data_IF_533621792653
#
_entry.id   IF_533621792653
#
_cell.length_a   1.000
_cell.length_b   1.000
_cell.length_c   1.000
_cell.angle_alpha   90.00
_cell.angle_beta   90.00
_cell.angle_gamma   90.00
#
_symmetry.space_group_name_H-M   'P 1'
#
loop_
_entity.id
_entity.type
_entity.pdbx_description
1 polymer ?
#
# COMPACT_ATOMS: atom_id res chain seq x y z
N UNK A 1 40.06 -30.05 -25.13
CA UNK A 1 39.28 -29.71 -24.12
C UNK A 1 38.45 -28.84 -24.38
N UNK A 2 36.83 -28.61 -24.28
CA UNK A 2 36.13 -27.77 -24.43
C UNK A 2 36.70 -26.50 -23.34
N UNK A 3 36.56 -25.12 -23.14
CA UNK A 3 36.99 -24.57 -22.17
C UNK A 3 35.85 -24.54 -21.22
N UNK A 4 36.17 -25.02 -19.46
CA UNK A 4 35.16 -24.69 -18.57
C UNK A 4 34.83 -23.62 -18.69
N UNK A 5 33.28 -23.30 -19.38
CA UNK A 5 33.10 -22.01 -18.77
C UNK A 5 32.66 -21.29 -17.59
N UNK A 6 33.73 -20.41 -17.23
CA UNK A 6 33.63 -19.73 -16.08
C UNK A 6 32.62 -19.16 -15.89
N UNK A 7 31.46 -19.16 -14.97
CA UNK A 7 30.19 -18.49 -14.79
C UNK A 7 30.90 -17.40 -14.19
N UNK A 8 29.85 -16.01 -15.30
CA UNK A 8 30.82 -14.87 -14.78
C UNK A 8 30.79 -14.15 -13.50
N UNK A 9 31.68 -13.94 -12.65
CA UNK A 9 31.57 -13.45 -11.40
C UNK A 9 30.71 -12.46 -11.39
N UNK A 10 30.31 -11.81 -11.77
CA UNK A 10 29.33 -10.26 -11.57
C UNK A 10 27.98 -10.67 -12.01
N UNK A 11 27.54 -9.85 -11.23
CA UNK A 11 26.09 -10.02 -11.00
C UNK A 11 25.65 -8.29 -11.53
N UNK A 12 24.08 -8.03 -11.79
CA UNK A 12 23.42 -6.74 -11.52
C UNK A 12 21.99 -7.25 -10.56
N UNK A 13 21.97 -6.19 -9.66
CA UNK A 13 20.82 -6.55 -8.42
C UNK A 13 19.91 -4.91 -8.88
N UNK A 14 18.91 -5.62 -9.14
CA UNK A 14 17.52 -4.57 -9.25
C UNK A 14 16.76 -4.98 -8.07
N UNK A 15 16.53 -3.64 -7.62
CA UNK A 15 15.50 -3.54 -6.65
C UNK A 15 13.98 -3.26 -6.17
N UNK A 16 12.94 -3.92 -6.44
CA UNK A 16 11.65 -3.44 -6.17
C UNK A 16 11.57 -3.17 -4.53
N UNK A 17 11.63 -1.53 -4.65
CA UNK A 17 12.04 -0.91 -3.17
C UNK A 17 10.53 -0.75 -2.38
N UNK A 18 9.85 -0.35 -3.12
CA UNK A 18 8.39 -0.23 -3.19
C UNK A 18 7.54 -1.83 -2.71
N UNK A 19 8.33 -2.70 -3.27
CA UNK A 19 7.53 -3.98 -3.00
C UNK A 19 7.75 -4.66 -1.66
N UNK A 20 9.29 -4.28 -1.29
CA UNK A 20 9.64 -4.83 -0.15
C UNK A 20 9.63 -4.16 1.02
N UNK A 21 9.46 -2.68 0.79
CA UNK A 21 8.87 -1.60 1.63
C UNK A 21 7.39 -1.94 2.06
N UNK A 22 6.40 -1.91 1.38
CA UNK A 22 5.42 -2.09 1.68
C UNK A 22 4.60 -3.37 2.19
N UNK A 23 5.24 -4.80 1.55
CA UNK A 23 5.63 -5.81 2.34
C UNK A 23 5.77 -5.77 3.41
N UNK A 24 6.76 -4.92 4.59
CA UNK A 24 7.56 -4.97 5.78
C UNK A 24 5.89 -4.03 6.35
N UNK A 25 5.60 -2.85 5.82
CA UNK A 25 4.85 -1.63 6.29
C UNK A 25 3.40 -2.47 6.58
N UNK A 26 3.06 -3.44 5.40
CA UNK A 26 1.72 -4.29 5.98
C UNK A 26 1.55 -5.30 6.59
N UNK A 27 2.64 -5.72 6.54
CA UNK A 27 3.11 -7.33 7.44
C UNK A 27 3.31 -7.13 8.44
N UNK A 28 4.15 -6.18 9.03
CA UNK A 28 4.44 -6.00 10.46
C UNK A 28 3.73 -4.29 10.81
N UNK A 29 2.44 -4.14 10.57
CA UNK A 29 1.87 -2.93 11.02
C UNK A 29 2.56 -1.44 10.94
N UNK A 30 3.63 -1.39 10.17
CA UNK A 30 4.59 -0.47 10.24
C UNK A 30 5.58 0.26 11.18
N UNK A 31 6.10 -1.16 10.99
CA UNK A 31 7.29 -0.69 12.10
C UNK A 31 8.03 0.10 11.90
N UNK A 32 8.60 0.65 13.29
CA UNK A 32 9.83 1.80 13.11
C UNK A 32 10.51 1.44 12.37
N UNK A 33 11.55 2.55 11.96
CA UNK A 33 12.81 2.07 11.19
C UNK A 33 12.70 1.61 9.93
N UNK A 34 11.29 1.25 9.27
CA UNK A 34 10.88 0.48 8.19
C UNK A 34 11.99 0.55 7.05
N UNK A 35 12.39 1.34 6.47
CA UNK A 35 13.54 1.77 5.93
C UNK A 35 15.07 0.81 6.29
N UNK A 36 15.31 0.74 7.82
CA UNK A 36 16.54 -0.07 7.62
C UNK A 36 16.45 -1.39 7.87
N UNK A 37 15.61 -1.90 8.00
CA UNK A 37 15.01 -3.12 7.64
C UNK A 37 15.39 -3.40 5.65
N UNK A 38 14.76 -2.68 5.37
CA UNK A 38 15.01 -2.56 3.82
C UNK A 38 16.80 -2.49 3.19
N UNK A 39 16.95 -1.35 3.92
CA UNK A 39 18.52 -1.37 3.79
C UNK A 39 19.54 -2.49 4.11
N UNK A 40 18.83 -3.29 5.45
CA UNK A 40 19.86 -4.82 6.06
C UNK A 40 19.36 -5.53 5.24
N UNK A 41 18.49 -6.18 4.27
CA UNK A 41 18.31 -6.84 3.66
C UNK A 41 19.44 -6.75 2.15
N UNK A 42 18.90 -5.30 1.92
CA UNK A 42 19.90 -5.19 0.46
C UNK A 42 21.17 -5.71 0.98
N UNK A 43 21.34 -5.29 2.23
CA UNK A 43 23.32 -5.41 3.02
C UNK A 43 23.56 -6.61 2.85
N UNK A 44 22.66 -7.52 3.00
CA UNK A 44 23.01 -8.83 3.40
C UNK A 44 22.74 -9.21 2.11
N UNK A 45 22.01 -9.30 1.75
CA UNK A 45 21.84 -9.58 0.07
C UNK A 45 23.34 -9.53 -1.06
N UNK A 46 23.90 -8.73 -1.00
CA UNK A 46 25.20 -8.61 -0.81
C UNK A 46 26.10 -9.13 -0.49
N UNK A 47 26.03 -9.35 0.75
CA UNK A 47 27.26 -9.83 1.22
C UNK A 47 27.07 -11.60 0.95
N UNK A 48 26.06 -12.29 0.89
CA UNK A 48 25.52 -13.37 0.42
C UNK A 48 25.51 -13.45 -1.12
N UNK A 49 25.49 -12.79 -1.70
CA UNK A 49 25.98 -13.06 -3.20
C UNK A 49 27.86 -12.67 -3.33
N UNK A 50 28.36 -12.05 -1.86
CA UNK A 50 30.07 -11.76 -2.40
C UNK A 50 30.02 -13.49 -1.83
N UNK A 51 29.67 -13.62 -0.69
CA UNK A 51 30.27 -15.44 -0.43
C UNK A 51 29.90 -16.74 -1.18
N UNK A 52 29.37 -16.21 -2.39
CA UNK A 52 28.79 -17.27 -3.54
C UNK A 52 29.99 -16.97 -4.65
N UNK A 53 30.81 -15.82 -4.45
CA UNK A 53 31.74 -15.41 -5.52
C UNK A 53 30.60 -14.62 -6.98
N UNK A 54 29.90 -13.85 -6.35
CA UNK A 54 29.04 -13.09 -6.71
C UNK A 54 29.70 -11.64 -6.71
N UNK A 55 30.69 -10.76 -7.43
CA UNK A 55 30.36 -9.34 -7.46
C UNK A 55 29.18 -8.44 -8.19
N UNK A 56 28.36 -7.50 -7.34
CA UNK A 56 27.41 -6.87 -7.57
C UNK A 56 27.98 -5.52 -7.78
N UNK A 57 28.31 -5.52 -9.57
CA UNK A 57 28.58 -4.39 -10.11
C UNK A 57 27.87 -3.04 -10.21
N UNK A 58 26.42 -3.87 -10.24
CA UNK A 58 25.27 -2.86 -10.88
C UNK A 58 24.57 -3.28 -9.96
N UNK A 59 23.72 -2.12 -9.63
CA UNK A 59 22.58 -1.84 -8.40
C UNK A 59 22.10 -1.00 -8.37
N UNK A 60 20.64 -1.46 -8.20
CA UNK A 60 19.48 -0.29 -8.81
C UNK A 60 18.55 -0.52 -7.78
N UNK A 61 18.20 0.76 -6.88
CA UNK A 61 16.81 0.96 -6.30
C UNK A 61 15.93 1.17 -7.11
N UNK A 62 14.36 0.99 -7.67
CA UNK A 62 13.23 1.85 -7.97
C UNK A 62 12.16 2.13 -6.91
N UNK A 63 11.53 3.03 -7.05
CA UNK A 63 10.56 3.70 -6.04
C UNK A 63 10.27 5.43 -6.35
N UNK A 64 9.28 5.54 -5.96
CA UNK A 64 8.55 6.70 -5.86
C UNK A 64 9.11 7.18 -4.36
N UNK A 65 10.44 7.61 -4.68
CA UNK A 65 10.83 7.39 -3.24
C UNK A 65 10.23 9.11 -2.54
N UNK A 66 9.48 10.25 -3.05
CA UNK A 66 9.03 11.38 -2.80
C UNK A 66 8.00 10.84 -1.52
N UNK A 67 7.09 9.75 -2.23
CA UNK A 67 5.89 8.92 -1.33
C UNK A 67 6.36 8.24 0.00
N UNK A 68 7.67 8.17 0.11
CA UNK A 68 8.43 7.34 1.28
C UNK A 68 8.02 8.10 2.81
N UNK A 69 8.05 7.46 3.58
CA UNK A 69 7.81 8.25 5.17
C UNK A 69 9.27 9.11 5.30
N UNK A 70 10.13 8.46 5.05
CA UNK A 70 11.53 8.61 5.32
C UNK A 70 12.49 8.59 3.81
N UNK A 71 13.59 9.19 3.75
CA UNK A 71 14.45 9.57 2.49
C UNK A 71 15.22 8.31 2.58
N UNK A 72 15.33 6.91 1.77
CA UNK A 72 16.77 6.00 2.01
C UNK A 72 17.72 6.44 1.05
N UNK A 73 17.33 7.58 -0.01
CA UNK A 73 18.64 7.54 -0.86
C UNK A 73 20.03 7.66 -0.11
N UNK A 74 20.37 8.28 0.47
CA UNK A 74 21.24 8.71 0.98
C UNK A 74 22.60 7.14 1.67
N UNK A 75 21.28 6.78 1.77
CA UNK A 75 22.47 5.21 2.84
C UNK A 75 22.32 3.89 1.19
N UNK A 76 21.47 4.11 0.25
CA UNK A 76 21.27 3.59 -0.84
C UNK A 76 22.52 3.51 -1.55
N UNK A 77 22.68 4.90 -1.47
CA UNK A 77 24.16 6.11 -2.48
C UNK A 77 25.67 5.14 -1.59
N UNK A 78 25.85 5.33 -0.79
CA UNK A 78 26.50 4.63 0.08
C UNK A 78 27.34 3.67 0.20
N UNK A 79 25.73 2.74 -0.24
CA UNK A 79 25.78 1.30 -0.39
C UNK A 79 26.28 1.00 -1.46
N UNK A 80 26.40 1.74 -2.81
CA UNK A 80 26.62 2.04 -4.32
C UNK A 80 25.71 1.31 -4.55
N UNK A 81 24.52 1.35 -4.41
CA UNK A 81 23.25 1.12 -4.99
C UNK A 81 22.83 2.91 -5.42
N UNK A 82 22.42 2.75 -6.96
CA UNK A 82 22.11 3.98 -7.54
C UNK A 82 20.65 3.94 -7.26
N UNK A 83 19.79 5.18 -7.14
CA UNK A 83 18.48 5.11 -7.06
C UNK A 83 17.83 5.30 -8.22
N UNK A 84 16.86 4.96 -8.44
CA UNK A 84 15.68 5.17 -9.92
C UNK A 84 14.61 5.52 -9.51
N UNK A 85 14.39 7.10 -9.13
CA UNK A 85 12.95 7.58 -9.16
C UNK A 85 11.93 7.48 -9.90
N UNK A 86 11.05 7.30 -9.71
CA UNK A 86 10.00 7.17 -10.69
C UNK A 86 8.41 7.36 -10.20
N UNK A 87 8.27 8.50 -11.04
CA UNK A 87 6.78 8.75 -10.49
C UNK A 87 5.97 8.43 -10.29
N UNK A 88 4.91 7.75 -9.16
CA UNK A 88 4.13 7.03 -9.42
C UNK A 88 2.92 7.76 -9.71
N UNK A 89 2.58 7.67 -10.68
CA UNK A 89 0.80 8.31 -10.80
C UNK A 89 0.06 7.09 -10.68
N UNK A 90 -1.84 7.46 -10.80
CA UNK A 90 -2.56 6.51 -10.32
C UNK A 90 -2.22 5.20 -10.98
N UNK A 91 -1.57 4.89 -12.49
CA UNK A 91 -1.40 3.61 -12.87
C UNK A 91 -0.31 3.09 -12.19
N UNK A 92 -0.53 1.76 -11.45
CA UNK A 92 0.94 1.48 -10.37
C UNK A 92 2.31 0.47 -10.65
N UNK A 93 2.21 1.05 -12.08
CA UNK A 93 3.64 0.03 -12.57
C UNK A 93 4.69 0.69 -13.09
N UNK A 94 4.80 1.64 -12.79
CA UNK A 94 6.03 2.94 -13.19
C UNK A 94 7.24 2.33 -13.43
N UNK A 95 7.66 1.68 -11.68
CA UNK A 95 8.96 1.15 -11.53
C UNK A 95 8.95 -0.06 -11.60
N UNK A 96 8.23 -0.71 -11.79
CA UNK A 96 8.31 -2.00 -12.78
C UNK A 96 8.57 -2.54 -13.86
N UNK A 97 7.98 -1.33 -14.46
CA UNK A 97 8.37 -1.15 -16.09
C UNK A 97 9.55 -0.55 -16.14
N UNK A 98 10.53 0.05 -15.34
CA UNK A 98 11.55 1.24 -15.72
C UNK A 98 12.75 0.09 -15.17
N UNK A 99 12.20 -0.70 -14.12
CA UNK A 99 13.14 -2.16 -13.99
C UNK A 99 13.15 -2.67 -14.58
N UNK A 100 12.31 -3.47 -15.08
CA UNK A 100 12.55 -4.35 -16.60
C UNK A 100 12.67 -3.77 -17.64
N UNK A 101 13.17 -2.80 -18.26
CA UNK A 101 13.94 -2.30 -19.03
C UNK A 101 15.16 -2.02 -19.02
N UNK A 102 15.37 -1.55 -17.40
CA UNK A 102 16.58 -1.76 -17.28
C UNK A 102 17.89 -3.08 -17.22
N UNK A 103 17.25 -3.37 -16.44
CA UNK A 103 17.51 -4.92 -16.64
C UNK A 103 17.59 -5.75 -17.94
N UNK A 104 16.90 -5.20 -19.08
CA UNK A 104 17.08 -5.96 -20.75
C UNK A 104 18.00 -4.91 -20.92
N UNK A 105 18.21 -3.58 -20.71
CA UNK A 105 19.42 -2.52 -21.09
C UNK A 105 20.81 -3.32 -20.81
N UNK A 106 20.95 -4.43 -19.58
CA UNK A 106 21.93 -4.29 -19.08
C UNK A 106 22.79 -5.65 -19.66
N UNK A 107 21.26 -6.32 -19.71
CA UNK A 107 21.84 -8.10 -20.14
C UNK A 107 22.29 -7.66 -22.03
N UNK A 108 21.87 -6.63 -22.65
CA UNK A 108 22.50 -6.42 -24.01
C UNK A 108 23.57 -5.53 -23.94
N UNK A 109 23.70 -4.52 -23.07
CA UNK A 109 24.88 -3.94 -23.15
C UNK A 109 25.97 -4.53 -22.38
N UNK A 110 26.14 -5.11 -21.05
CA UNK A 110 27.05 -5.31 -20.25
C UNK A 110 27.34 -7.24 -20.27
N UNK A 111 27.60 -7.60 -21.71
CA UNK A 111 28.07 -9.07 -21.39
C UNK A 111 28.70 -10.22 -20.30
N UNK A 112 29.23 -9.33 -20.10
CA UNK A 112 30.21 -9.47 -18.74
C UNK A 112 29.15 -9.79 -17.38
N UNK A 113 28.03 -9.11 -17.66
CA UNK A 113 26.83 -9.95 -16.39
C UNK A 113 26.77 -11.19 -16.40
N UNK A 114 26.85 -11.78 -16.03
CA UNK A 114 26.46 -13.20 -16.04
C UNK A 114 24.85 -13.39 -14.98
N UNK A 115 24.95 -12.98 -13.35
CA UNK A 115 23.67 -13.18 -12.87
C UNK A 115 22.92 -11.63 -13.16
N UNK A 116 21.91 -12.22 -12.84
CA UNK A 116 20.33 -11.11 -12.58
C UNK A 116 20.05 -11.56 -10.92
N UNK A 117 19.83 -10.82 -10.44
CA UNK A 117 19.29 -10.40 -9.22
C UNK A 117 17.82 -9.42 -9.25
N UNK A 118 16.75 -10.54 -8.74
CA UNK A 118 15.62 -9.40 -8.58
C UNK A 118 15.40 -9.49 -6.94
N UNK A 119 15.12 -8.06 -6.65
CA UNK A 119 14.82 -8.10 -5.49
C UNK A 119 12.94 -7.86 -5.38
N UNK A 120 12.38 -8.79 -5.78
CA UNK A 120 10.95 -8.32 -6.19
C UNK A 120 10.17 -9.88 -5.90
N UNK A 121 8.63 -9.64 -5.38
CA UNK A 121 7.82 -10.71 -5.50
C UNK A 121 6.42 -10.77 -6.29
N UNK A 122 6.66 -9.79 -7.43
CA UNK A 122 5.22 -9.73 -8.53
C UNK A 122 5.68 -11.01 -9.48
N UNK A 123 4.33 -11.93 -9.84
CA UNK A 123 4.44 -12.56 -11.45
C UNK A 123 4.60 -11.68 -12.28
N UNK A 124 3.94 -10.26 -12.03
CA UNK A 124 4.21 -9.62 -13.69
C UNK A 124 6.34 -9.31 -14.21
N UNK A 125 7.15 -9.90 -12.95
CA UNK A 125 8.33 -10.11 -13.68
C UNK A 125 8.65 -11.91 -14.07
N UNK A 126 7.74 -12.40 -14.41
CA UNK A 126 8.01 -13.79 -15.06
C UNK A 126 8.47 -13.36 -16.45
N UNK A 127 7.98 -12.64 -17.71
CA UNK A 127 8.07 -12.73 -18.57
C UNK A 127 9.88 -12.19 -19.04
N UNK A 128 10.45 -11.08 -18.00
CA UNK A 128 11.57 -10.83 -18.38
C UNK A 128 12.77 -11.71 -17.75
N UNK A 129 12.22 -12.25 -16.59
CA UNK A 129 12.52 -13.49 -15.75
C UNK A 129 13.30 -14.55 -17.14
N UNK A 130 11.70 -14.93 -17.93
CA UNK A 130 12.24 -15.70 -18.60
C UNK A 130 13.07 -15.53 -19.73
N UNK A 131 12.91 -14.26 -20.17
CA UNK A 131 13.66 -13.53 -21.42
C UNK A 131 15.69 -13.77 -20.47
N UNK A 132 15.86 -13.24 -19.59
CA UNK A 132 17.15 -13.43 -19.08
C UNK A 132 17.40 -14.91 -19.32
N UNK A 133 16.85 -15.89 -18.86
CA UNK A 133 17.21 -17.17 -18.70
C UNK A 133 17.31 -17.68 -20.30
N UNK A 134 16.38 -17.40 -21.41
CA UNK A 134 16.61 -17.60 -22.59
C UNK A 134 18.03 -17.35 -23.33
N UNK A 135 18.25 -16.18 -22.54
CA UNK A 135 19.77 -15.55 -23.44
C UNK A 135 21.10 -16.01 -22.25
N UNK A 136 20.67 -17.28 -21.57
CA UNK A 136 21.72 -18.23 -20.66
C UNK A 136 22.70 -17.38 -19.76
N UNK A 137 21.37 -16.39 -19.05
CA UNK A 137 21.76 -15.45 -17.61
C UNK A 137 21.36 -16.51 -16.63
N UNK A 138 22.15 -16.64 -15.62
CA UNK A 138 21.37 -17.07 -14.21
C UNK A 138 20.56 -16.04 -13.34
N UNK A 139 19.68 -16.31 -12.85
CA UNK A 139 18.60 -15.83 -12.33
C UNK A 139 18.19 -16.20 -10.72
N UNK A 140 18.18 -15.15 -10.12
CA UNK A 140 17.50 -14.62 -8.80
C UNK A 140 16.75 -14.32 -8.33
N UNK A 141 15.91 -14.53 -7.47
CA UNK A 141 14.92 -13.88 -6.76
C UNK A 141 15.19 -13.50 -5.54
N UNK A 142 14.58 -12.33 -4.77
CA UNK A 142 15.21 -12.30 -3.49
C UNK A 142 13.80 -11.60 -3.00
N UNK A 143 13.27 -12.05 -2.34
CA UNK A 143 11.91 -11.73 -1.49
C UNK A 143 11.39 -12.13 -0.23
N UNK A 144 10.36 -11.77 0.44
CA UNK A 144 9.67 -12.67 1.39
C UNK A 144 8.66 -14.10 0.69
N UNK A 145 8.94 -14.96 1.58
CA UNK A 145 8.29 -16.25 0.99
C UNK A 145 6.93 -15.99 0.89
N UNK A 146 6.63 -15.81 2.46
CA UNK A 146 5.24 -14.93 2.24
C UNK A 146 4.35 -14.40 1.36
N UNK A 147 5.31 -12.95 0.67
CA UNK A 147 4.83 -12.05 -0.40
C UNK A 147 4.79 -12.60 -1.98
N UNK A 148 5.66 -13.38 -2.01
CA UNK A 148 5.77 -13.54 -3.63
C UNK A 148 5.25 -14.44 -4.27
N UNK A 149 4.64 -14.15 -5.42
CA UNK A 149 3.85 -14.51 -5.88
C UNK A 149 4.03 -16.45 -6.11
N UNK A 150 2.97 -17.17 -5.80
CA UNK A 150 3.34 -18.64 -6.32
C UNK A 150 3.18 -19.37 -7.43
N UNK A 151 3.70 -18.30 -8.33
CA UNK A 151 3.15 -18.61 -9.75
C UNK A 151 4.59 -18.10 -10.56
N UNK A 152 5.71 -17.12 -9.66
CA UNK A 152 6.57 -16.23 -9.93
C UNK A 152 7.60 -17.97 -9.55
N UNK A 153 7.55 -18.33 -7.81
CA UNK A 153 7.92 -19.28 -7.42
C UNK A 153 8.41 -20.26 -8.66
N UNK A 154 7.47 -21.06 -8.89
CA UNK A 154 6.98 -21.95 -9.24
C UNK A 154 7.59 -21.67 -10.78
N UNK A 155 7.82 -20.93 -11.26
CA UNK A 155 8.98 -20.46 -12.60
C UNK A 155 10.42 -20.33 -12.48
N UNK A 156 10.44 -19.59 -11.66
CA UNK A 156 12.13 -20.22 -11.24
C UNK A 156 12.29 -20.97 -10.64
N UNK A 157 11.92 -21.44 -9.68
CA UNK A 157 12.20 -22.56 -8.89
C UNK A 157 13.05 -22.59 -7.28
N UNK A 158 12.73 -22.95 -6.62
CA UNK A 158 13.16 -22.87 -5.24
C UNK A 158 14.64 -22.63 -4.72
N UNK A 159 15.57 -23.33 -5.86
CA UNK A 159 17.25 -23.21 -6.06
C UNK A 159 17.76 -21.54 -6.50
N UNK A 160 16.80 -21.05 -6.91
CA UNK A 160 17.05 -19.74 -7.40
C UNK A 160 15.98 -18.67 -6.72
N UNK A 161 15.49 -19.14 -5.36
CA UNK A 161 14.90 -18.16 -4.30
C UNK A 161 15.68 -17.77 -3.26
N UNK A 162 15.71 -17.13 -2.78
CA UNK A 162 15.98 -16.27 -1.75
C UNK A 162 15.19 -15.51 -0.57
N UNK A 163 15.40 -16.09 0.30
CA UNK A 163 14.28 -15.54 1.38
C UNK A 163 14.81 -14.30 2.05
N UNK A 164 13.68 -12.94 2.15
CA UNK A 164 14.43 -11.82 2.42
C UNK A 164 14.49 -12.11 3.56
N UNK A 165 13.31 -13.09 4.86
CA UNK A 165 13.60 -13.43 6.27
C UNK A 165 15.32 -14.18 6.51
N UNK A 166 15.91 -14.55 5.92
CA UNK A 166 16.91 -14.82 6.18
C UNK A 166 17.68 -14.09 5.93
N UNK A 167 17.74 -13.35 5.03
CA UNK A 167 18.65 -11.80 4.64
C UNK A 167 19.04 -11.13 6.02
N UNK A 168 17.98 -10.81 6.81
CA UNK A 168 17.67 -10.22 8.51
C UNK A 168 18.92 -10.94 9.49
N UNK A 169 18.71 -9.81 10.26
CA UNK A 169 19.40 -10.64 11.37
C UNK A 169 18.43 -11.36 12.37
N UNK A 170 18.86 -12.31 12.99
CA UNK A 170 17.97 -13.64 14.08
C UNK A 170 16.72 -11.99 15.10
N UNK A 171 17.81 -11.42 15.28
CA UNK A 171 17.14 -10.25 16.37
C UNK A 171 16.27 -9.45 15.50
N UNK A 172 17.00 -8.81 14.19
CA UNK A 172 15.56 -8.13 13.56
C UNK A 172 14.34 -8.68 13.24
N UNK A 173 14.32 -10.25 13.18
CA UNK A 173 13.20 -10.82 12.77
C UNK A 173 12.18 -11.10 14.13
N UNK A 174 13.02 -11.16 15.21
CA UNK A 174 12.26 -11.48 16.47
C UNK A 174 11.33 -10.12 17.06
N UNK A 175 11.91 -8.97 16.82
CA UNK A 175 11.84 -7.96 16.99
C UNK A 175 10.53 -6.90 16.32
N UNK A 176 10.67 -7.56 14.73
CA UNK A 176 9.12 -7.85 14.32
C UNK A 176 8.60 -8.29 14.22
N UNK A 177 8.79 -9.48 14.67
CA UNK A 177 7.53 -10.75 14.99
C UNK A 177 6.66 -10.17 16.09
N UNK A 178 7.44 -9.90 17.57
CA UNK A 178 6.90 -9.82 18.64
C UNK A 178 6.35 -8.62 18.49
N UNK A 179 6.44 -7.16 17.65
CA UNK A 179 5.94 -5.81 17.71
C UNK A 179 4.52 -6.76 17.17
N UNK A 180 4.52 -7.27 15.98
CA UNK A 180 3.38 -7.94 15.05
C UNK A 180 2.51 -8.53 15.63
N UNK A 181 2.51 -9.47 16.90
CA UNK A 181 1.98 -10.16 17.90
C UNK A 181 1.23 -9.22 18.96
N UNK A 182 2.07 -7.85 19.50
CA UNK A 182 1.22 -6.91 19.78
C UNK A 182 0.68 -6.14 19.60
N UNK A 183 0.52 -5.59 18.65
CA UNK A 183 0.12 -4.93 17.46
C UNK A 183 -1.55 -5.86 17.41
N UNK A 184 -1.38 -6.98 17.23
CA UNK A 184 -2.37 -7.86 16.82
C UNK A 184 -3.33 -8.18 18.10
N UNK A 185 -2.84 -8.13 19.32
CA UNK A 185 -3.19 -8.18 20.67
C UNK A 185 -4.13 -6.97 20.89
N UNK A 186 -3.53 -6.15 20.53
CA UNK A 186 -3.89 -4.55 20.73
C UNK A 186 -5.61 -4.23 20.07
N UNK A 187 -5.27 -4.93 18.43
CA UNK A 187 -6.57 -4.52 17.94
C UNK A 187 -7.06 -5.99 18.47
N UNK A 188 -7.42 -6.64 18.57
CA UNK A 188 -7.98 -7.75 18.70
C UNK A 188 -8.65 -7.61 20.27
N UNK A 189 -7.89 -7.12 21.08
CA UNK A 189 -8.94 -6.23 22.52
C UNK A 189 -9.43 -5.04 22.16
N UNK A 190 -8.80 -4.09 21.58
CA UNK A 190 -10.04 -2.90 21.20
C UNK A 190 -11.05 -3.46 20.12
N UNK A 191 -11.32 -4.48 19.50
CA UNK A 191 -12.35 -4.92 18.85
C UNK A 191 -13.26 -5.96 19.76
N UNK A 192 -12.34 -6.73 20.73
CA UNK A 192 -13.09 -7.16 21.77
C UNK A 192 -14.69 -5.80 22.88
N UNK A 193 -13.18 -5.22 22.88
CA UNK A 193 -13.88 -3.83 23.58
C UNK A 193 -15.40 -3.08 22.97
N UNK A 194 -15.34 -3.31 21.69
CA UNK A 194 -16.29 -2.15 20.71
C UNK A 194 -17.63 -3.28 20.62
N UNK A 195 -17.30 -4.75 20.57
CA UNK A 195 -18.40 -5.72 20.74
C UNK A 195 -19.01 -5.80 21.79
N UNK A 196 -18.65 -5.35 23.35
CA UNK A 196 -19.20 -5.49 24.54
C UNK A 196 -19.42 -4.52 24.94
N UNK A 197 -19.68 -3.06 24.08
CA UNK A 197 -20.25 -2.09 24.32
C UNK A 197 -19.39 -0.99 25.08
N UNK A 198 -18.43 -1.61 25.03
CA UNK A 198 -17.72 -0.66 26.35
C UNK A 198 -16.60 0.58 26.00
N UNK A 199 -16.51 0.95 24.20
CA UNK A 199 -15.92 2.01 24.01
C UNK A 199 -16.21 2.65 23.31
N UNK A 200 -16.52 4.03 23.68
CA UNK A 200 -16.37 5.12 23.27
C UNK A 200 -15.19 6.00 22.80
N UNK A 201 -14.92 6.30 21.45
CA UNK A 201 -13.14 7.20 20.98
C UNK A 201 -13.21 7.63 21.58
N UNK A 202 -12.24 8.07 22.46
CA UNK A 202 -11.36 9.22 22.56
C UNK A 202 -10.16 9.03 22.02
N UNK A 203 -9.67 9.89 21.64
CA UNK A 203 -8.01 9.67 20.63
C UNK A 203 -7.59 10.30 21.98
N UNK A 204 -6.21 9.47 22.32
CA UNK A 204 -5.18 10.09 22.79
C UNK A 204 -4.62 11.41 22.30
N UNK A 205 -4.83 12.67 22.90
CA UNK A 205 -4.05 14.10 22.55
C UNK A 205 -4.71 15.09 23.51
N UNK A 206 -4.98 15.55 24.42
CA UNK A 206 -5.09 17.18 24.30
C UNK A 206 -4.81 17.25 26.73
N UNK A 207 -3.46 17.69 26.70
CA UNK A 207 -3.64 17.86 28.10
C UNK A 207 -4.63 18.76 28.44
N UNK A 208 -5.16 18.91 30.11
CA UNK A 208 -6.19 19.53 30.63
C UNK A 208 -5.87 21.21 30.60
N UNK A 209 -6.29 22.20 30.04
CA UNK A 209 -6.06 23.28 29.58
C UNK A 209 -6.60 23.78 31.19
N UNK A 210 -5.58 24.68 32.27
CA UNK A 210 -6.50 25.21 33.39
C UNK A 210 -7.18 26.47 32.84
N UNK A 211 -8.51 27.04 33.77
CA UNK A 211 -9.56 27.71 33.51
C UNK A 211 -9.02 28.86 33.48
N UNK A 212 -9.08 29.83 32.38
CA UNK A 212 -8.45 31.16 31.89
C UNK A 212 -9.75 31.98 31.99
N UNK A 213 -9.71 32.88 32.15
CA UNK A 213 -10.84 34.08 32.08
C UNK A 213 -11.27 34.42 30.83
N UNK A 214 -12.69 34.91 31.00
CA UNK A 214 -12.91 35.09 29.43
C UNK A 214 -12.35 36.62 28.81
N UNK A 215 -11.74 36.78 27.49
CA UNK A 215 -12.08 37.74 26.71
C UNK A 215 -13.00 38.51 25.41
N UNK A 216 -13.50 39.50 25.14
CA UNK A 216 -14.29 39.80 24.71
C UNK A 216 -14.89 39.31 23.29
N UNK A 217 -15.80 39.48 23.11
CA UNK A 217 -16.26 39.21 21.38
C UNK A 217 -16.13 40.14 20.53
N UNK A 218 -15.81 40.33 19.69
CA UNK A 218 -15.59 41.46 18.24
C UNK A 218 -15.66 40.22 16.99
N UNK A 219 -16.77 40.53 16.26
CA UNK A 219 -17.17 39.94 14.93
C UNK A 219 -15.88 40.46 13.96
N UNK A 220 -15.47 39.10 13.26
CA UNK A 220 -15.15 39.15 12.02
C UNK A 220 -15.59 39.73 10.82
N UNK A 221 -15.27 39.93 10.08
CA UNK A 221 -15.63 40.48 9.11
C UNK A 221 -15.83 39.40 7.90
N UNK A 222 -16.86 39.15 7.24
CA UNK A 222 -17.04 38.12 5.80
C UNK A 222 -15.77 37.89 5.41
N UNK A 223 -14.92 36.95 5.11
CA UNK A 223 -14.01 36.95 4.27
C UNK A 223 -14.59 36.55 2.67
N UNK A 224 -13.49 36.90 1.58
CA UNK A 224 -14.65 36.45 0.37
C UNK A 224 -14.95 34.99 0.21
N UNK A 225 -16.07 35.06 -0.69
CA UNK A 225 -16.57 33.48 -0.89
C UNK A 225 -15.64 33.12 -2.61
N UNK A 226 -15.05 32.39 -2.05
CA UNK A 226 -14.49 31.22 -3.14
C UNK A 226 -15.62 30.74 -4.09
N UNK A 227 -16.18 30.77 -4.88
CA UNK A 227 -17.02 30.09 -5.97
C UNK A 227 -17.36 28.72 -6.03
N UNK A 228 -17.99 27.95 -5.34
CA UNK A 228 -18.41 26.51 -5.73
C UNK A 228 -18.06 26.23 -7.16
N UNK A 229 -16.84 25.66 -7.93
CA UNK A 229 -16.31 24.99 -8.90
C UNK A 229 -14.88 24.30 -8.98
N UNK A 230 -14.91 22.89 -8.74
CA UNK A 230 -15.76 21.94 -9.55
C UNK A 230 -15.30 20.13 -9.23
N UNK A 231 -16.35 19.44 -9.11
CA UNK A 231 -16.40 18.06 -9.61
C UNK A 231 -17.14 17.41 -9.26
N UNK A 232 -18.25 17.21 -10.53
CA UNK A 232 -19.47 16.75 -10.29
C UNK A 232 -18.99 14.92 -10.45
N UNK A 233 -20.35 14.34 -9.78
CA UNK A 233 -19.76 12.54 -10.14
C UNK A 233 -20.24 12.31 -11.36
N UNK A 234 -19.31 11.12 -11.58
CA UNK A 234 -19.69 10.20 -12.94
C UNK A 234 -20.83 9.85 -13.49
N UNK A 235 -20.83 9.83 -14.93
CA UNK A 235 -22.17 9.93 -15.11
C UNK A 235 -22.58 8.16 -14.74
N UNK A 236 -24.25 8.22 -14.31
CA UNK A 236 -24.77 7.03 -13.78
C UNK A 236 -24.66 6.04 -15.10
N UNK A 237 -23.94 4.81 -13.73
CA UNK A 237 -24.06 3.36 -14.10
C UNK A 237 -24.80 2.55 -13.47
N UNK A 238 -25.90 1.52 -13.77
CA UNK A 238 -26.25 0.76 -12.51
C UNK A 238 -25.59 -0.44 -12.09
N UNK A 239 -25.54 -1.06 -10.57
CA UNK A 239 -24.18 -1.60 -10.40
C UNK A 239 -24.69 -3.13 -10.45
N UNK A 240 -23.94 -3.52 -11.54
CA UNK A 240 -23.77 -4.87 -12.20
C UNK A 240 -23.15 -6.16 -11.37
N UNK A 241 -23.15 -6.25 -9.81
CA UNK A 241 -22.24 -6.91 -9.39
C UNK A 241 -22.77 -7.10 -7.76
N UNK A 242 -23.09 -8.32 -6.78
CA UNK A 242 -23.55 -8.42 -6.03
C UNK A 242 -22.67 -7.62 -4.94
N UNK A 243 -21.10 -7.49 -5.22
CA UNK A 243 -20.19 -7.06 -4.23
C UNK A 243 -20.20 -5.32 -4.71
N UNK A 244 -20.31 -5.09 -5.61
CA UNK A 244 -20.61 -3.56 -5.78
C UNK A 244 -22.29 -3.10 -5.13
N UNK A 245 -23.27 -3.71 -4.96
CA UNK A 245 -24.61 -3.64 -4.28
C UNK A 245 -24.43 -3.74 -3.02
N UNK A 246 -23.16 -4.62 -2.39
CA UNK A 246 -23.21 -4.96 -1.11
C UNK A 246 -21.91 -4.08 -0.23
N UNK A 247 -21.10 -3.28 -1.44
CA UNK A 247 -20.00 -2.26 -0.72
C UNK A 247 -20.81 -0.87 -0.76
N UNK A 248 -21.68 -0.68 -1.85
CA UNK A 248 -22.52 0.57 -1.20
C UNK A 248 -23.61 0.52 -0.11
N UNK A 249 -24.29 -0.94 0.31
CA UNK A 249 -24.82 -1.03 1.00
C UNK A 249 -24.25 -1.00 2.32
N UNK A 250 -22.91 -0.94 2.13
CA UNK A 250 -21.89 -0.93 3.68
C UNK A 250 -21.47 0.76 4.15
N UNK A 251 -21.74 1.51 2.71
CA UNK A 251 -21.43 2.95 2.92
C UNK A 251 -22.59 3.61 3.62
N UNK A 252 -24.00 2.91 2.76
CA UNK A 252 -24.94 3.36 3.39
C UNK A 252 -25.36 3.60 4.56
N UNK A 253 -25.29 2.10 4.98
CA UNK A 253 -25.39 1.71 6.73
C UNK A 253 -24.41 2.54 7.26
N UNK A 254 -23.19 2.96 7.16
CA UNK A 254 -21.96 3.62 7.71
C UNK A 254 -22.75 5.26 7.98
N UNK A 255 -22.98 5.89 6.75
CA UNK A 255 -23.37 7.05 6.91
C UNK A 255 -24.95 7.49 7.90
N UNK A 256 -25.77 6.22 7.36
CA UNK A 256 -27.60 6.32 8.69
C UNK A 256 -26.69 5.91 10.14
N UNK A 257 -25.42 5.17 10.41
CA UNK A 257 -25.04 4.74 11.83
C UNK A 257 -24.42 6.35 12.13
N UNK A 258 -23.73 6.87 11.46
CA UNK A 258 -22.74 7.90 12.12
C UNK A 258 -24.09 9.42 12.02
N UNK A 259 -24.87 9.44 11.36
CA UNK A 259 -26.23 10.48 11.47
C UNK A 259 -26.45 10.16 12.68
N UNK A 260 -27.42 8.64 12.83
CA UNK A 260 -28.07 8.26 14.61
C UNK A 260 -26.93 8.69 15.79
N UNK A 261 -26.09 8.74 15.62
CA UNK A 261 -24.34 9.21 16.80
C UNK A 261 -24.95 10.65 16.60
N UNK A 262 -24.54 11.12 15.88
CA UNK A 262 -24.22 12.80 15.41
C UNK A 262 -25.49 13.94 15.95
N UNK A 263 -26.74 13.38 15.69
CA UNK A 263 -28.32 13.76 15.77
C UNK A 263 -28.19 14.82 14.42
N UNK A 264 -27.45 14.62 13.32
CA UNK A 264 -27.15 15.31 12.17
C UNK A 264 -26.90 14.53 10.88
N UNK A 265 -27.75 15.33 9.87
CA UNK A 265 -26.88 14.55 8.50
C UNK A 265 -25.32 14.63 8.28
N UNK A 266 -24.70 13.47 7.80
CA UNK A 266 -23.33 13.36 7.75
C UNK A 266 -23.06 13.77 5.82
N UNK A 267 -22.23 14.46 5.84
CA UNK A 267 -21.79 14.84 4.42
C UNK A 267 -20.98 13.87 3.64
N UNK A 268 -19.97 13.52 4.49
CA UNK A 268 -18.84 12.60 4.35
C UNK A 268 -18.34 12.19 5.29
N UNK A 269 -17.65 10.63 4.78
CA UNK A 269 -17.21 9.74 5.65
C UNK A 269 -15.92 8.87 5.41
N UNK A 270 -15.02 9.04 6.00
CA UNK A 270 -13.64 8.79 6.48
C UNK A 270 -13.42 7.36 5.73
N UNK A 271 -12.29 7.90 4.44
CA UNK A 271 -12.03 6.38 3.67
C UNK A 271 -11.02 5.85 4.41
N UNK A 272 -10.52 6.04 5.64
CA UNK A 272 -9.36 5.44 6.33
C UNK A 272 -10.17 4.38 7.45
N UNK A 273 -10.83 5.07 8.32
CA UNK A 273 -11.91 4.30 9.01
C UNK A 273 -12.64 3.53 8.23
N UNK A 274 -13.56 3.70 7.30
CA UNK A 274 -14.64 2.75 6.71
C UNK A 274 -13.88 1.67 5.55
N UNK A 275 -12.47 1.71 5.44
CA UNK A 275 -11.92 0.44 4.82
C UNK A 275 -11.88 -0.98 6.06
N UNK A 276 -12.21 -0.49 6.63
CA UNK A 276 -11.85 -1.57 7.94
C UNK A 276 -13.18 -1.88 7.97
N UNK A 277 -14.36 -1.14 7.98
CA UNK A 277 -15.50 -1.17 8.02
C UNK A 277 -15.58 -2.41 6.96
N UNK A 278 -15.52 -2.10 5.41
CA UNK A 278 -14.91 -2.97 4.35
C UNK A 278 -14.36 -4.61 4.59
N UNK A 279 -13.21 -4.40 5.16
CA UNK A 279 -12.71 -5.47 5.82
C UNK A 279 -13.31 -6.23 6.70
N UNK A 280 -13.85 -5.99 7.22
CA UNK A 280 -14.86 -6.98 8.47
C UNK A 280 -16.35 -7.53 7.63
N UNK A 281 -17.05 -6.66 6.83
CA UNK A 281 -18.10 -6.91 5.97
C UNK A 281 -18.15 -7.63 5.24
N UNK A 282 -16.82 -7.65 4.31
CA UNK A 282 -16.35 -8.55 3.17
C UNK A 282 -15.02 -9.51 3.37
N UNK A 283 -15.23 -9.77 3.97
CA UNK A 283 -13.96 -10.73 4.81
C UNK A 283 -13.20 -11.76 3.70
N UNK A 284 -14.53 -12.37 2.73
CA UNK A 284 -13.47 -13.14 1.33
C UNK A 284 -12.79 -12.44 0.28
N UNK A 285 -12.92 -10.92 0.19
CA UNK A 285 -12.33 -10.56 -0.60
C UNK A 285 -10.92 -10.39 -0.04
N UNK A 286 -9.77 -9.59 -0.90
CA UNK A 286 -8.67 -9.16 -0.99
C UNK A 286 -8.63 -7.64 -0.64
N UNK A 287 -7.93 -7.18 -0.04
CA UNK A 287 -7.19 -5.71 0.34
C UNK A 287 -7.44 -4.86 -0.69
N UNK A 288 -6.73 -5.59 -1.89
CA UNK A 288 -7.17 -4.71 -3.53
C UNK A 288 -8.88 -5.07 -3.95
N UNK A 289 -9.48 -5.87 -3.83
CA UNK A 289 -10.11 -5.90 -4.22
C UNK A 289 -11.92 -5.06 -3.52
N UNK A 290 -11.50 -5.36 -2.50
CA UNK A 290 -12.08 -3.90 -1.53
C UNK A 290 -11.79 -2.43 -2.36
N UNK A 291 -10.54 -2.04 -2.44
CA UNK A 291 -10.16 -0.98 -3.22
C UNK A 291 -10.91 -0.81 -4.74
N UNK A 292 -11.05 -1.80 -5.10
CA UNK A 292 -11.15 -1.78 -6.71
C UNK A 292 -13.06 -1.43 -6.61
N UNK A 293 -13.65 -2.19 -5.94
CA UNK A 293 -14.69 -1.81 -5.72
C UNK A 293 -15.33 -0.85 -5.33
N UNK A 294 -14.83 0.09 -4.51
CA UNK A 294 -14.77 1.61 -4.66
C UNK A 294 -14.34 2.84 -5.65
N UNK A 295 -13.51 2.34 -6.34
CA UNK A 295 -13.37 2.99 -7.84
C UNK A 295 -14.13 2.41 -8.74
N UNK A 296 -14.69 1.23 -8.66
CA UNK A 296 -15.95 0.94 -9.67
C UNK A 296 -17.43 1.97 -8.95
N UNK A 297 -17.73 1.51 -8.19
CA UNK A 297 -18.54 3.12 -7.02
C UNK A 297 -18.39 4.26 -7.37
N UNK A 298 -17.05 4.40 -7.95
CA UNK A 298 -16.92 5.87 -7.83
C UNK A 298 -17.12 5.70 -9.61
N UNK A 299 -16.58 5.36 -10.43
CA UNK A 299 -16.64 5.46 -11.70
C UNK A 299 -18.14 5.03 -12.45
N UNK A 300 -19.02 4.41 -11.47
CA UNK A 300 -20.19 4.47 -11.58
C UNK A 300 -21.46 5.35 -11.18
N UNK A 301 -20.69 6.21 -10.38
CA UNK A 301 -21.27 7.80 -10.06
C UNK A 301 -22.07 7.44 -8.69
N UNK A 302 -22.16 6.57 -7.94
CA UNK A 302 -22.63 6.37 -6.54
C UNK A 302 -21.78 7.26 -5.73
N UNK A 303 -20.37 6.94 -5.60
CA UNK A 303 -19.91 7.99 -4.73
C UNK A 303 -18.63 8.70 -5.31
N UNK A 304 -18.37 9.44 -5.03
CA UNK A 304 -17.12 10.57 -4.82
C UNK A 304 -15.74 10.09 -3.45
N UNK A 305 -14.52 10.04 -3.83
CA UNK A 305 -13.66 10.35 -3.33
C UNK A 305 -12.82 11.53 -3.26
N UNK A 306 -12.67 12.05 -2.11
CA UNK A 306 -12.10 13.55 -2.22
C UNK A 306 -11.10 13.51 -1.22
N UNK A 307 -10.05 13.76 -1.75
CA UNK A 307 -8.51 14.36 -1.10
C UNK A 307 -8.71 15.49 -0.37
N UNK A 308 -8.20 15.87 1.07
CA UNK A 308 -8.25 16.65 1.21
C UNK A 308 -7.68 17.16 2.42
N UNK A 309 -6.42 18.34 2.55
CA UNK A 309 -5.62 18.58 3.24
C UNK A 309 -5.70 18.28 4.87
N UNK A 310 -5.15 17.79 5.64
CA UNK A 310 -5.41 17.63 7.52
C UNK A 310 -4.01 17.68 8.06
N UNK A 311 -4.17 18.25 9.29
CA UNK A 311 -2.99 17.80 10.23
C UNK A 311 -2.96 16.47 10.69
N UNK A 312 -2.06 16.10 11.10
CA UNK A 312 -0.94 16.01 10.51
C UNK A 312 -0.68 15.40 9.01
N UNK A 313 -1.68 14.95 8.54
CA UNK A 313 -1.52 14.31 7.12
C UNK A 313 -2.79 14.49 6.14
N UNK A 314 -2.74 14.50 4.46
CA UNK A 314 -3.63 14.13 4.32
C UNK A 314 -4.71 13.30 4.32
N UNK A 315 -6.28 13.27 4.16
CA UNK A 315 -6.78 12.67 3.83
C UNK A 315 -8.07 12.32 3.47
N UNK A 316 -8.52 11.15 2.86
CA UNK A 316 -9.69 11.34 2.03
C UNK A 316 -11.26 10.77 2.60
N UNK A 317 -11.83 11.40 1.93
CA UNK A 317 -13.46 11.13 2.12
C UNK A 317 -14.03 10.51 1.19
N UNK A 318 -15.46 9.93 1.33
CA UNK A 318 -16.23 9.03 0.53
C UNK A 318 -17.33 10.42 0.25
N UNK A 319 -18.42 10.85 -0.56
CA UNK A 319 -19.65 11.64 -0.65
C UNK A 319 -20.42 10.62 -1.20
N UNK A 320 -21.79 10.06 -0.66
CA UNK A 320 -22.02 9.36 -1.39
C UNK A 320 -23.38 10.43 -2.24
N UNK A 321 -23.67 9.97 -3.50
CA UNK A 321 -24.56 10.49 -4.43
C UNK A 321 -26.07 9.74 -4.11
N UNK A 322 -27.03 11.07 -3.10
CA UNK A 322 -28.15 10.62 -3.11
C UNK A 322 -28.85 10.54 -4.44
N UNK A 323 -28.90 10.83 -5.42
CA UNK A 323 -29.29 11.10 -6.77
C UNK A 323 -29.25 9.55 -7.70
N UNK A 324 -28.12 8.72 -7.16
CA UNK A 324 -28.01 7.76 -7.75
C UNK A 324 -29.28 6.54 -7.40
N UNK A 325 -29.47 5.91 -9.03
CA UNK A 325 -30.92 5.03 -8.50
C UNK A 325 -30.74 3.78 -7.90
N UNK A 326 -28.93 3.08 -7.66
CA UNK A 326 -28.53 2.67 -7.05
C UNK A 326 -28.60 2.33 -5.19
N UNK A 327 -28.71 4.23 -5.10
CA UNK A 327 -28.90 4.67 -3.68
C UNK A 327 -29.90 4.71 -2.57
N UNK A 328 -30.50 5.25 -4.33
CA UNK A 328 -31.93 5.39 -3.87
C UNK A 328 -32.40 4.07 -3.65
N UNK A 329 -32.80 2.62 -4.32
CA UNK A 329 -33.07 1.63 -3.99
C UNK A 329 -32.44 0.97 -2.87
N UNK A 330 -31.29 1.54 -2.04
CA UNK A 330 -30.70 0.56 -1.49
C UNK A 330 -31.10 1.67 0.18
N UNK A 331 -31.61 2.60 0.05
CA UNK A 331 -32.26 3.32 1.13
C UNK A 331 -33.35 2.21 1.94
N UNK A 332 -33.21 2.46 3.25
CA UNK A 332 -35.01 2.06 3.79
C UNK A 332 -36.01 3.51 3.52
N UNK A 333 -37.16 2.82 2.48
CA UNK A 333 -38.07 3.67 2.62
C UNK A 333 -38.37 4.28 3.92
N UNK A 334 -38.41 6.17 4.20
CA UNK A 334 -39.32 6.66 4.73
C UNK A 334 -40.65 6.17 4.35
N UNK A 335 -41.29 5.34 4.63
CA UNK A 335 -42.46 5.23 4.39
C UNK A 335 -43.40 6.37 5.69
N UNK A 336 -43.81 7.55 5.57
CA UNK A 336 -44.69 7.97 6.24
C UNK A 336 -45.08 8.19 7.41
N UNK A 337 -44.45 8.85 8.17
CA UNK A 337 -45.23 9.88 8.74
C UNK A 337 -45.55 11.54 9.01
N UNK A 338 -46.24 11.48 7.87
CA UNK A 338 -47.15 12.96 7.89
C UNK A 338 -47.88 13.07 7.01
N UNK A 339 -49.02 12.16 7.18
CA UNK A 339 -50.84 12.80 6.82
C UNK A 339 -52.11 11.81 7.38
N UNK A 340 -51.79 12.11 8.09
CA UNK A 340 -53.20 11.65 9.15
C UNK A 340 -54.07 12.99 9.42
#
# INVERSE_FOLDING_TARGET
MPPKSLSSPYAAVFIDFENVYYFLKNHFHDPPDLNDYVLDIIRSLREELSKKGLDSLISYAYADFERLATAPQGALYLMGVSTRNVLGTDHKNAADMQLCIDAMEVMYTRPDIGTFVLVAGDRDYIPVLQHLRRQARQVLVAGFREAVSGDLLQNIGADHFLDARDLLSHERVQQLEKRRAERQRIIEESRRLREQGLASPQAPGGAPKAPGAPAPTTPRPPGPRVPDEVADFATYRRLDTEDERRTLGCIISEFQKLEAKQQRRVRDLWLGPFMRVLTDELTELTDFERRDLLNKLRDAGAIRIEKREGEPHPFSVIILNYNHPDVLELQPSEEKEGQA
#
